data_IF_858162752430
#
_entry.id   IF_858162752430
#
_cell.length_a   1.000
_cell.length_b   1.000
_cell.length_c   1.000
_cell.angle_alpha   90.00
_cell.angle_beta   90.00
_cell.angle_gamma   90.00
#
_symmetry.space_group_name_H-M   'P 1'
#
loop_
_entity.id
_entity.type
_entity.pdbx_description
1 polymer ?
#
# COMPACT_ATOMS: atom_id res chain seq x y z
N UNK A 1 -19.95 -0.72 21.53
CA UNK A 1 -19.28 -1.60 20.33
C UNK A 1 -18.05 -1.51 19.98
N UNK A 2 -17.31 -2.69 20.08
CA UNK A 2 -16.26 -2.73 19.46
C UNK A 2 -15.91 -1.98 17.96
N UNK A 3 -15.50 -1.16 17.71
CA UNK A 3 -15.44 -0.65 16.37
C UNK A 3 -13.89 -1.11 15.72
N UNK A 4 -14.04 -1.25 13.93
CA UNK A 4 -12.47 -1.09 13.27
C UNK A 4 -11.01 -0.99 14.33
N UNK A 5 -11.17 0.45 15.00
CA UNK A 5 -10.01 0.70 15.72
C UNK A 5 -9.47 -0.02 16.78
N UNK A 6 -10.80 -0.72 17.31
CA UNK A 6 -10.23 -1.53 18.31
C UNK A 6 -9.33 -2.95 18.20
N UNK A 7 -9.22 -3.23 16.90
CA UNK A 7 -9.00 -4.03 16.74
C UNK A 7 -7.08 -3.69 16.05
N UNK A 8 -6.93 -2.51 16.11
CA UNK A 8 -5.56 -1.84 16.02
C UNK A 8 -4.35 -2.12 17.00
N UNK A 9 -3.26 -2.28 16.89
CA UNK A 9 -2.50 -2.18 18.19
C UNK A 9 -2.72 -1.29 18.82
N UNK A 10 -2.40 -1.30 20.16
CA UNK A 10 -2.97 -0.16 21.12
C UNK A 10 -2.02 1.15 20.98
N UNK A 11 -1.01 1.06 20.42
CA UNK A 11 0.34 2.38 19.96
C UNK A 11 -0.32 2.68 18.90
N UNK A 12 -0.53 2.02 18.13
CA UNK A 12 -1.77 2.92 16.68
C UNK A 12 -3.09 3.60 17.07
N UNK A 13 -3.29 2.68 17.87
CA UNK A 13 -4.81 3.47 18.46
C UNK A 13 -4.59 4.86 19.54
N UNK A 14 -3.46 4.74 19.99
CA UNK A 14 -3.01 5.89 20.94
C UNK A 14 -2.53 7.11 19.63
N UNK A 15 -2.19 6.92 18.90
CA UNK A 15 -1.51 7.57 17.62
C UNK A 15 -2.85 8.16 16.95
N UNK A 16 -3.41 7.70 16.22
CA UNK A 16 -4.42 8.23 15.89
C UNK A 16 -5.72 8.65 16.38
N UNK A 17 -5.55 8.61 17.53
CA UNK A 17 -6.77 9.10 18.77
C UNK A 17 -5.90 10.60 18.79
N UNK A 18 -4.75 11.20 19.02
CA UNK A 18 -4.19 12.49 18.98
C UNK A 18 -3.90 13.05 18.02
N UNK A 19 -3.96 12.50 16.71
CA UNK A 19 -4.36 12.94 15.22
C UNK A 19 -5.59 13.27 14.93
N UNK A 20 -6.50 13.09 16.01
CA UNK A 20 -8.26 13.62 15.97
C UNK A 20 -9.00 12.22 15.17
N UNK A 21 -8.61 11.56 15.01
CA UNK A 21 -8.91 10.35 14.52
C UNK A 21 -10.06 9.04 15.60
N UNK A 22 -11.10 9.76 16.05
CA UNK A 22 -11.74 9.48 16.93
C UNK A 22 -12.99 7.66 16.81
N UNK A 23 -13.40 8.80 15.77
CA UNK A 23 -14.14 7.21 15.08
C UNK A 23 -13.74 6.47 13.87
N UNK A 24 -13.82 5.40 13.10
CA UNK A 24 -13.83 4.47 12.32
C UNK A 24 -14.71 5.33 11.00
N UNK A 25 -14.42 5.61 9.93
CA UNK A 25 -15.53 6.38 8.66
C UNK A 25 -16.06 4.72 8.22
N UNK A 26 -17.31 4.49 7.48
CA UNK A 26 -17.76 3.64 7.22
C UNK A 26 -16.57 2.45 5.97
N UNK A 27 -15.77 3.22 5.13
CA UNK A 27 -14.73 2.35 4.54
C UNK A 27 -13.50 1.92 5.77
N UNK A 28 -13.38 2.60 6.50
CA UNK A 28 -12.76 1.84 7.44
C UNK A 28 -12.81 0.89 8.53
N UNK A 29 -13.96 0.62 9.07
CA UNK A 29 -15.11 -0.17 9.78
C UNK A 29 -15.36 -1.31 8.63
N UNK A 30 -15.44 -1.41 7.37
CA UNK A 30 -15.33 -2.26 6.78
C UNK A 30 -13.80 -2.99 6.17
N UNK A 31 -13.14 -2.19 6.07
CA UNK A 31 -11.96 -2.78 5.60
C UNK A 31 -10.88 -3.08 6.16
N UNK A 32 -10.80 -2.40 7.24
CA UNK A 32 -9.46 -3.08 8.50
C UNK A 32 -9.55 -4.10 9.14
N UNK A 33 -11.07 -4.74 9.26
CA UNK A 33 -10.68 -6.02 9.92
C UNK A 33 -10.51 -7.07 8.36
N UNK A 34 -10.88 -7.20 7.30
CA UNK A 34 -10.72 -7.85 6.09
C UNK A 34 -9.00 -7.94 6.02
N UNK A 35 -8.40 -6.70 5.89
CA UNK A 35 -7.40 -6.52 5.63
C UNK A 35 -6.33 -6.89 7.15
N UNK A 36 -6.38 -6.80 7.99
CA UNK A 36 -5.77 -7.62 9.19
C UNK A 36 -5.55 -9.22 9.31
N UNK A 37 -6.94 -9.38 8.89
CA UNK A 37 -7.17 -11.10 8.08
C UNK A 37 -6.36 -11.37 7.02
N UNK A 38 -5.83 -10.43 6.47
CA UNK A 38 -4.78 -10.74 5.16
C UNK A 38 -5.56 -11.15 4.05
N UNK A 39 -6.77 -10.80 3.82
CA UNK A 39 -7.84 -11.03 2.67
C UNK A 39 -7.16 -9.72 1.59
N UNK A 40 -7.42 -9.98 0.22
CA UNK A 40 -7.28 -8.93 -0.72
C UNK A 40 -8.77 -8.28 -0.85
N UNK A 41 -8.30 -6.56 -0.87
CA UNK A 41 -9.15 -6.14 -0.65
C UNK A 41 -9.21 -5.07 -2.21
N UNK A 42 -10.63 -4.33 -2.43
CA UNK A 42 -11.08 -3.55 -3.24
C UNK A 42 -12.04 -2.59 -2.50
N UNK A 43 -11.27 -1.33 -2.02
CA UNK A 43 -11.79 -0.61 -1.48
C UNK A 43 -12.90 0.43 -2.03
N UNK A 44 -13.66 0.64 -2.09
CA UNK A 44 -14.54 1.87 -3.39
C UNK A 44 -15.11 2.79 -2.30
N UNK A 45 -14.89 4.10 -2.28
CA UNK A 45 -15.68 5.23 -1.38
C UNK A 45 -14.96 6.07 -2.14
N UNK A 46 -15.93 7.46 -2.11
CA UNK A 46 -15.96 8.74 -2.45
C UNK A 46 -14.33 9.29 -1.85
N UNK A 47 -13.78 10.15 -2.26
CA UNK A 47 -12.63 11.35 -2.10
C UNK A 47 -12.80 11.79 -0.89
N UNK A 48 -11.68 11.93 0.36
CA UNK A 48 -12.02 12.53 1.70
C UNK A 48 -12.82 11.45 2.09
N UNK A 49 -13.28 10.40 2.15
CA UNK A 49 -14.21 8.93 2.98
C UNK A 49 -12.63 8.27 3.73
N UNK A 50 -11.47 8.99 3.74
CA UNK A 50 -10.50 7.91 4.94
C UNK A 50 -9.90 6.82 4.01
N UNK A 51 -10.53 6.29 2.98
CA UNK A 51 -9.60 5.29 1.99
C UNK A 51 -8.04 5.17 2.57
N UNK A 52 -7.11 5.82 2.31
CA UNK A 52 -5.65 5.97 2.58
C UNK A 52 -5.59 5.41 4.17
N UNK A 53 -6.54 6.18 5.01
CA UNK A 53 -6.13 5.80 6.27
C UNK A 53 -6.73 3.85 6.38
N UNK A 54 -7.82 4.16 6.24
CA UNK A 54 -8.57 2.65 6.33
C UNK A 54 -7.25 1.61 5.84
N UNK A 55 -6.43 1.65 4.68
CA UNK A 55 -5.34 0.81 4.85
C UNK A 55 -3.82 1.06 5.30
N UNK A 56 -3.69 2.14 5.34
CA UNK A 56 -2.40 2.57 6.03
C UNK A 56 -2.48 1.79 7.63
N UNK A 57 -3.56 2.01 8.21
CA UNK A 57 -3.12 2.23 10.07
C UNK A 57 -3.43 0.38 10.04
N UNK A 58 -4.84 -0.28 9.40
CA UNK A 58 -3.63 -1.69 9.43
C UNK A 58 -2.87 -2.47 8.96
N UNK A 59 -2.38 -1.69 7.50
CA UNK A 59 -0.50 -2.02 7.06
C UNK A 59 0.10 -1.12 8.26
N UNK A 60 0.12 -0.66 9.34
CA UNK A 60 1.14 -0.19 10.13
C UNK A 60 1.04 -0.97 11.30
N UNK A 61 0.06 -1.65 11.95
CA UNK A 61 -0.08 -2.87 12.66
C UNK A 61 0.48 -3.63 12.12
N UNK A 62 0.59 -4.20 10.93
CA UNK A 62 0.92 -5.82 10.21
C UNK A 62 2.48 -5.69 10.25
N UNK A 63 2.98 -4.44 9.89
CA UNK A 63 4.67 -4.21 10.05
C UNK A 63 4.82 -4.18 11.58
N UNK A 64 4.05 -3.87 12.49
CA UNK A 64 4.72 -4.09 14.05
C UNK A 64 4.94 -4.96 14.86
N UNK A 65 4.19 -5.83 14.16
CA UNK A 65 3.80 -7.07 14.57
C UNK A 65 5.15 -8.23 13.85
N UNK A 66 5.23 -8.05 12.72
CA UNK A 66 6.33 -8.32 12.19
C UNK A 66 8.11 -7.73 11.89
N UNK A 67 8.81 -7.49 12.78
CA UNK A 67 9.77 -7.13 12.89
C UNK A 67 11.00 -7.46 12.12
N UNK A 68 10.50 -8.71 11.62
CA UNK A 68 11.45 -9.05 10.66
C UNK A 68 12.40 -8.73 9.45
N UNK A 69 13.93 -8.49 9.69
CA UNK A 69 14.51 -7.79 9.04
C UNK A 69 14.54 -6.50 8.58
N UNK A 70 15.43 -6.32 7.52
CA UNK A 70 15.69 -4.80 6.54
C UNK A 70 15.01 -5.05 5.57
N UNK A 71 14.28 -4.62 4.79
CA UNK A 71 14.04 -4.93 3.33
C UNK A 71 12.66 -3.80 3.12
N UNK A 72 12.13 -3.73 2.22
CA UNK A 72 10.79 -3.43 1.79
C UNK A 72 9.87 -4.10 2.01
N UNK A 73 9.04 -4.06 2.81
CA UNK A 73 7.56 -4.81 3.10
C UNK A 73 6.52 -4.69 2.73
N UNK A 74 5.94 -3.28 2.09
CA UNK A 74 5.16 -2.92 1.47
C UNK A 74 5.55 -2.23 0.46
N UNK A 75 4.60 -2.15 -0.73
CA UNK A 75 4.50 -1.06 -1.88
C UNK A 75 3.29 -0.35 -2.03
N UNK A 76 3.05 0.98 -2.06
CA UNK A 76 1.62 2.00 -2.59
C UNK A 76 2.16 2.34 -3.50
N UNK A 77 1.68 1.67 -4.79
CA UNK A 77 1.80 1.94 -6.14
C UNK A 77 0.76 3.23 -6.10
N UNK A 78 0.88 4.68 -6.84
CA UNK A 78 -0.02 5.22 -7.00
C UNK A 78 0.05 6.57 -8.64
N UNK A 79 -1.10 6.96 -8.88
CA UNK A 79 -0.41 7.85 -10.26
C UNK A 79 0.31 9.10 -9.70
N UNK A 80 1.70 9.77 -10.16
CA UNK A 80 2.17 10.32 -9.84
C UNK A 80 0.83 11.72 -9.56
N UNK A 81 -0.04 11.94 -10.52
CA UNK A 81 -0.94 13.30 -9.99
C UNK A 81 -1.81 12.91 -9.10
N UNK A 82 -2.15 11.73 -8.99
CA UNK A 82 -2.92 11.55 -7.53
C UNK A 82 -1.96 11.73 -6.69
N UNK A 83 -0.47 11.79 -6.41
CA UNK A 83 0.16 11.34 -5.27
C UNK A 83 -0.09 13.17 -3.89
N UNK A 84 -1.10 12.91 -3.31
CA UNK A 84 -1.88 14.38 -2.43
C UNK A 84 -0.33 14.29 -1.05
N UNK A 85 0.42 15.30 -1.52
CA UNK A 85 1.77 15.77 -0.13
C UNK A 85 1.71 15.82 0.68
N UNK A 86 0.34 16.52 1.05
CA UNK A 86 -0.10 16.84 2.63
C UNK A 86 -0.55 15.35 3.15
N UNK A 87 -1.00 14.79 2.47
CA UNK A 87 -1.71 12.93 2.60
C UNK A 87 -0.71 12.37 2.99
N UNK A 88 0.69 12.26 2.13
CA UNK A 88 1.87 11.58 2.70
C UNK A 88 2.10 11.66 3.50
N UNK A 89 2.79 13.11 3.87
CA UNK A 89 3.44 13.67 5.22
C UNK A 89 2.51 13.48 6.09
N UNK A 90 1.37 13.26 6.45
CA UNK A 90 0.85 13.16 7.57
C UNK A 90 0.83 11.61 7.46
N UNK A 91 0.81 10.53 6.96
CA UNK A 91 0.80 9.41 6.96
C UNK A 91 2.61 9.14 7.22
N UNK A 92 3.51 9.85 6.33
CA UNK A 92 4.93 9.47 7.25
C UNK A 92 5.12 9.64 8.55
N UNK A 93 4.94 10.92 8.97
CA UNK A 93 5.06 11.09 10.49
C UNK A 93 4.46 10.50 11.90
N UNK A 94 2.96 10.00 11.35
CA UNK A 94 3.00 8.59 11.64
C UNK A 94 3.44 7.26 11.77
N UNK A 95 4.09 6.87 10.39
CA UNK A 95 4.99 6.09 10.37
C UNK A 95 6.19 6.32 11.44
N UNK A 96 6.92 6.97 11.56
CA UNK A 96 7.89 7.81 11.83
C UNK A 96 7.67 7.46 13.18
N UNK A 97 6.65 8.21 14.03
CA UNK A 97 5.97 7.90 15.64
C UNK A 97 6.37 6.73 15.74
N UNK A 98 5.78 5.18 14.64
CA UNK A 98 6.02 4.15 15.21
C UNK A 98 7.19 3.46 15.20
N UNK A 99 8.44 3.72 14.67
CA UNK A 99 9.68 3.71 14.17
C UNK A 99 9.65 2.78 12.59
N UNK A 100 8.32 2.91 11.91
CA UNK A 100 8.52 2.45 10.34
C UNK A 100 9.13 3.69 9.27
N UNK A 101 9.77 3.42 8.50
CA UNK A 101 10.57 3.94 7.74
C UNK A 101 9.33 4.18 6.25
N UNK A 102 9.09 5.05 5.82
CA UNK A 102 8.49 5.75 4.57
C UNK A 102 9.27 6.31 3.59
N UNK A 103 9.39 5.89 1.88
CA UNK A 103 9.92 6.47 1.31
C UNK A 103 9.03 6.43 -0.20
N UNK A 104 9.57 7.78 -0.58
CA UNK A 104 8.86 8.08 -2.08
C UNK A 104 10.02 7.69 -3.35
N UNK A 105 10.00 6.79 -4.24
CA UNK A 105 10.46 6.47 -5.65
C UNK A 105 9.69 6.82 -6.49
N UNK A 106 10.10 7.55 -7.41
CA UNK A 106 9.39 8.21 -8.79
C UNK A 106 10.26 8.60 -9.55
N UNK A 107 9.98 8.81 -11.03
CA UNK A 107 11.16 9.46 -12.08
C UNK A 107 11.87 10.87 -11.69
N UNK A 108 11.40 11.30 -10.67
CA UNK A 108 12.20 12.88 -10.59
C UNK A 108 12.93 12.42 -8.83
N UNK A 109 12.93 11.53 -8.48
CA UNK A 109 13.54 11.35 -7.27
C UNK A 109 14.99 11.46 -7.34
N UNK A 110 15.84 11.90 -6.94
CA UNK A 110 16.87 12.32 -7.06
C UNK A 110 18.23 11.04 -6.62
N UNK A 111 19.05 11.32 -7.53
CA UNK A 111 20.18 10.50 -7.17
C UNK A 111 21.00 10.04 -5.87
N UNK A 112 20.98 10.94 -5.06
CA UNK A 112 21.11 10.71 -3.83
C UNK A 112 19.95 10.12 -2.95
N UNK A 113 18.58 10.31 -2.92
CA UNK A 113 17.80 9.76 -2.24
C UNK A 113 17.33 8.20 -2.87
N UNK A 114 17.92 7.59 -3.84
CA UNK A 114 18.11 6.45 -5.01
C UNK A 114 19.08 5.61 -4.28
N UNK A 115 20.15 5.95 -3.65
CA UNK A 115 21.31 5.75 -2.94
C UNK A 115 20.71 5.17 -1.50
N UNK A 116 20.42 6.51 -1.07
CA UNK A 116 20.00 6.66 0.65
C UNK A 116 18.95 5.03 0.51
N UNK A 117 17.94 5.07 -0.27
CA UNK A 117 16.93 3.93 0.01
C UNK A 117 17.26 2.33 -0.66
N UNK A 118 18.86 2.55 -0.95
CA UNK A 118 19.53 1.28 -1.27
C UNK A 118 20.38 0.92 -0.17
N UNK A 119 20.76 1.99 0.57
CA UNK A 119 21.64 1.63 1.73
C UNK A 119 20.50 1.56 3.01
N UNK A 120 19.71 2.23 3.49
CA UNK A 120 18.46 2.09 4.41
C UNK A 120 16.97 1.53 3.66
N UNK A 121 16.57 0.64 3.49
CA UNK A 121 15.57 0.45 2.64
C UNK A 121 14.19 1.13 3.65
N UNK A 122 13.27 1.88 3.11
CA UNK A 122 11.86 1.83 4.00
C UNK A 122 11.24 0.42 4.13
N UNK A 123 10.26 0.60 5.13
CA UNK A 123 9.53 -0.55 5.25
C UNK A 123 8.55 -0.68 4.28
N UNK A 124 8.25 0.60 4.25
CA UNK A 124 7.24 1.02 2.76
C UNK A 124 7.64 1.97 2.05
N UNK A 125 7.28 1.35 0.93
CA UNK A 125 8.22 2.10 -0.69
C UNK A 125 6.86 2.72 -1.39
N UNK A 126 6.67 4.18 -1.47
CA UNK A 126 5.65 4.61 -2.36
C UNK A 126 6.16 5.00 -3.88
N UNK A 127 5.74 4.27 -5.00
CA UNK A 127 5.76 4.26 -6.31
C UNK A 127 4.70 4.44 -7.09
N UNK A 128 5.28 4.82 -8.63
CA UNK A 128 4.18 4.90 -9.58
C UNK A 128 4.68 3.13 -10.23
N UNK A 129 3.63 2.53 -11.10
CA UNK A 129 3.67 1.61 -12.12
C UNK A 129 4.82 1.67 -12.70
N UNK A 130 5.34 3.13 -13.69
CA UNK A 130 6.54 3.12 -14.29
C UNK A 130 7.92 2.40 -13.80
N UNK A 131 7.97 3.22 -12.39
CA UNK A 131 8.57 3.30 -11.22
C UNK A 131 9.48 1.28 -10.96
N UNK A 132 8.34 0.94 -10.29
CA UNK A 132 8.16 -0.31 -10.29
C UNK A 132 8.22 -1.39 -10.98
N UNK A 133 7.93 -1.04 -12.64
CA UNK A 133 9.15 -1.16 -13.43
C UNK A 133 10.17 -1.41 -13.97
N UNK A 134 10.65 -0.39 -13.41
CA UNK A 134 12.13 0.07 -13.55
C UNK A 134 13.11 -0.82 -12.24
N UNK A 135 12.80 -0.28 -11.01
CA UNK A 135 13.59 -1.57 -9.74
C UNK A 135 13.48 -2.74 -10.10
N UNK A 136 12.20 -3.16 -10.52
CA UNK A 136 11.80 -5.05 -10.58
C UNK A 136 13.36 -5.63 -11.05
N UNK A 137 14.00 -5.27 -12.24
CA UNK A 137 15.31 -6.06 -12.51
C UNK A 137 17.03 -4.81 -12.03
N UNK A 138 16.10 -4.48 -11.45
CA UNK A 138 17.53 -3.55 -10.60
C UNK A 138 18.28 -4.70 -9.06
N UNK A 139 19.36 -5.24 -9.69
CA UNK A 139 20.22 -6.10 -8.63
C UNK A 139 19.71 -6.31 -7.00
N UNK A 140 20.19 -5.00 -6.90
CA UNK A 140 20.38 -4.52 -5.15
C UNK A 140 18.87 -4.21 -4.95
N UNK A 141 17.66 -3.55 -5.96
CA UNK A 141 16.58 -3.34 -5.34
C UNK A 141 15.71 -4.60 -5.39
N UNK A 142 16.01 -5.76 -5.86
CA UNK A 142 15.50 -7.07 -5.99
C UNK A 142 15.84 -7.46 -4.66
N UNK A 143 16.57 -7.30 -4.06
CA UNK A 143 17.03 -8.00 -2.50
C UNK A 143 16.02 -7.38 -1.30
N UNK A 144 15.86 -5.89 -1.82
CA UNK A 144 14.91 -5.47 -1.01
C UNK A 144 13.51 -5.87 -1.11
N UNK A 145 13.41 -5.66 -2.27
CA UNK A 145 11.47 -6.34 -2.84
C UNK A 145 11.16 -8.06 -2.49
N UNK A 146 12.45 -8.72 -2.34
CA UNK A 146 12.55 -10.08 -1.68
C UNK A 146 11.14 -10.23 -0.68
N UNK A 147 11.61 -9.46 0.36
CA UNK A 147 10.59 -9.11 1.98
C UNK A 147 9.11 -8.51 0.97
N UNK A 148 8.03 -8.05 0.20
CA UNK A 148 7.52 -7.69 -0.05
C UNK A 148 6.27 -8.26 0.46
N UNK A 149 5.35 -8.06 1.62
CA UNK A 149 4.30 -8.87 1.66
C UNK A 149 2.63 -8.15 1.73
N UNK A 150 2.87 -6.47 1.00
CA UNK A 150 1.65 -6.09 0.95
C UNK A 150 1.78 -5.18 0.00
N UNK A 151 0.99 -5.10 -1.02
CA UNK A 151 0.55 -4.04 -2.55
C UNK A 151 -0.68 -3.21 -2.66
N UNK A 152 -0.38 -2.34 -2.04
CA UNK A 152 -1.60 -1.00 -2.72
C UNK A 152 -1.44 -0.63 -3.76
N UNK A 153 -2.71 -0.53 -4.70
CA UNK A 153 -2.60 0.22 -5.69
C UNK A 153 -3.75 1.16 -5.48
N UNK A 154 -3.40 2.69 -5.43
CA UNK A 154 -4.14 3.71 -5.14
C UNK A 154 -5.01 4.03 -6.76
N UNK A 155 -6.10 4.82 -6.45
CA UNK A 155 -7.20 4.74 -7.88
C UNK A 155 -6.68 4.18 -9.15
N UNK A 156 -6.87 2.87 -8.66
CA UNK A 156 -6.43 1.69 -9.47
C UNK A 156 -7.61 1.40 -10.76
N UNK A 157 -8.71 2.13 -10.45
CA UNK A 157 -9.57 2.76 -11.71
C UNK A 157 -8.64 3.53 -12.97
N UNK A 158 -8.24 4.53 -12.80
CA UNK A 158 -7.06 5.30 -13.43
C UNK A 158 -5.93 4.32 -13.80
N UNK A 159 -5.68 3.46 -13.49
CA UNK A 159 -4.75 2.32 -13.96
C UNK A 159 -5.35 1.22 -14.91
N UNK A 160 -6.03 0.44 -14.51
CA UNK A 160 -6.23 -0.25 -14.98
C UNK A 160 -6.83 -0.36 -16.41
N UNK A 161 -7.71 1.31 -16.73
CA UNK A 161 -8.26 1.19 -18.28
C UNK A 161 -6.74 1.50 -19.35
N UNK A 162 -5.78 1.81 -18.50
CA UNK A 162 -4.48 2.37 -19.48
C UNK A 162 -3.40 1.18 -19.98
N UNK A 163 -2.63 1.24 -21.04
CA UNK A 163 -1.29 0.72 -21.24
C UNK A 163 -0.36 0.70 -19.55
N UNK A 164 -0.77 1.39 -18.33
CA UNK A 164 -0.16 1.26 -17.11
C UNK A 164 -0.98 0.15 -16.75
N UNK A 165 -1.92 -0.12 -16.65
CA UNK A 165 -2.72 -1.15 -15.97
C UNK A 165 -1.52 -2.38 -16.58
N UNK A 166 -1.75 -2.99 -17.68
CA UNK A 166 -1.14 -3.92 -18.50
C UNK A 166 0.33 -4.02 -17.61
N UNK A 167 1.27 -3.12 -17.55
CA UNK A 167 2.65 -2.71 -17.01
C UNK A 167 2.50 -3.47 -15.67
N UNK A 168 1.71 -2.50 -15.18
CA UNK A 168 1.63 -3.26 -13.31
C UNK A 168 0.93 -4.37 -13.35
N UNK A 169 0.13 -4.73 -13.78
CA UNK A 169 -0.27 -6.39 -13.75
C UNK A 169 1.01 -7.58 -14.16
N UNK A 170 2.00 -7.04 -15.22
CA UNK A 170 3.04 -7.95 -15.18
C UNK A 170 4.05 -7.47 -14.29
N UNK A 171 4.32 -6.76 -13.98
CA UNK A 171 5.34 -5.86 -12.76
C UNK A 171 4.57 -7.05 -11.19
N UNK A 172 3.63 -6.85 -11.61
CA UNK A 172 2.45 -7.81 -9.74
C UNK A 172 2.97 -9.12 -9.89
N UNK A 173 2.84 -9.93 -11.21
CA UNK A 173 3.52 -11.30 -11.10
C UNK A 173 5.08 -11.00 -11.23
N UNK A 174 5.48 -10.83 -11.69
CA UNK A 174 7.28 -10.78 -11.52
C UNK A 174 7.35 -10.66 -9.84
N UNK A 175 6.81 -9.72 -9.04
CA UNK A 175 6.79 -9.69 -7.81
C UNK A 175 6.33 -10.78 -7.21
N UNK A 176 5.38 -11.55 -7.59
CA UNK A 176 5.34 -12.67 -7.02
C UNK A 176 6.38 -13.74 -7.24
N UNK A 177 6.88 -13.84 -8.55
CA UNK A 177 7.73 -14.85 -8.55
C UNK A 177 8.92 -14.53 -7.73
N UNK A 178 9.48 -12.61 -7.68
CA UNK A 178 10.59 -12.63 -6.97
C UNK A 178 10.40 -12.53 -5.60
N UNK A 179 9.41 -12.37 -5.04
CA UNK A 179 8.87 -12.85 -3.40
C UNK A 179 9.28 -14.76 -3.41
N UNK A 180 9.00 -15.24 -4.26
CA UNK A 180 8.61 -16.70 -3.62
C UNK A 180 7.36 -16.74 -3.16
N UNK A 181 6.41 -16.03 -3.01
CA UNK A 181 5.46 -15.94 -2.40
C UNK A 181 3.98 -15.21 -2.41
N UNK A 182 2.82 -15.63 -2.17
CA UNK A 182 1.73 -14.37 -2.58
C UNK A 182 2.09 -13.62 -1.55
N UNK A 183 1.82 -12.19 -1.72
CA UNK A 183 1.35 -11.02 -1.44
C UNK A 183 0.05 -10.90 -0.94
N UNK A 184 -0.22 -9.50 0.20
CA UNK A 184 -1.47 -9.15 0.23
C UNK A 184 -1.71 -8.16 -0.96
N UNK A 185 -3.22 -7.78 -1.45
CA UNK A 185 -3.27 -6.73 -2.74
C UNK A 185 -4.68 -5.98 -1.97
N UNK A 186 -4.28 -4.60 -2.04
CA UNK A 186 -5.19 -3.56 -1.29
C UNK A 186 -5.80 -2.39 -2.29
N UNK A 187 -6.75 -2.68 -3.42
CA UNK A 187 -7.10 -1.35 -4.50
C UNK A 187 -7.99 -0.52 -3.50
N UNK A 188 -7.33 0.78 -4.35
CA UNK A 188 -8.30 2.31 -3.50
C UNK A 188 -8.95 2.58 -4.98
N UNK A 189 -10.26 2.72 -4.86
CA UNK A 189 -10.63 3.82 -6.05
C UNK A 189 -11.47 4.68 -5.53
N UNK A 190 -12.51 5.44 -6.35
CA UNK A 190 -13.22 6.60 -6.01
C UNK A 190 -14.38 6.17 -6.57
N UNK A 191 -14.46 5.55 -7.54
CA UNK A 191 -15.81 5.35 -8.47
C UNK A 191 -15.31 3.93 -9.31
N UNK A 192 -15.95 2.94 -9.44
CA UNK A 192 -15.68 2.43 -10.89
C UNK A 192 -17.13 1.41 -11.48
N UNK A 193 -17.17 1.48 -12.66
CA UNK A 193 -18.37 1.26 -13.71
C UNK A 193 -18.72 0.03 -13.56
N UNK A 194 -17.31 -1.27 -12.91
CA UNK A 194 -17.44 -2.31 -12.83
C UNK A 194 -16.59 -2.77 -11.78
N UNK A 195 -16.92 -3.32 -10.75
CA UNK A 195 -16.40 -3.49 -9.84
C UNK A 195 -15.23 -5.05 -9.51
N UNK A 196 -16.31 -5.84 -10.69
CA UNK A 196 -15.74 -6.96 -10.57
C UNK A 196 -14.24 -6.97 -11.68
N UNK A 197 -14.55 -6.36 -12.87
CA UNK A 197 -13.35 -6.08 -13.48
C UNK A 197 -11.99 -5.67 -12.73
N UNK A 198 -12.02 -4.77 -12.02
CA UNK A 198 -10.87 -4.16 -11.40
C UNK A 198 -10.82 -4.89 -10.49
N UNK A 199 -11.40 -5.67 -9.57
CA UNK A 199 -11.08 -6.91 -8.66
C UNK A 199 -10.70 -7.99 -9.60
N UNK A 200 -10.72 -8.22 -10.49
CA UNK A 200 -9.75 -9.45 -11.42
C UNK A 200 -8.83 -8.85 -11.56
N UNK A 201 -8.78 -7.30 -11.90
CA UNK A 201 -7.01 -6.68 -12.60
C UNK A 201 -6.26 -6.38 -11.07
N UNK A 202 -7.14 -6.83 -9.68
CA UNK A 202 -6.07 -6.48 -8.68
C UNK A 202 -5.52 -7.57 -8.19
N UNK A 203 -6.68 -8.64 -8.23
CA UNK A 203 -6.48 -9.99 -7.95
C UNK A 203 -5.49 -10.80 -9.19
N UNK A 204 -5.59 -10.56 -10.35
CA UNK A 204 -5.27 -11.44 -11.34
C UNK A 204 -5.84 -12.88 -11.12
N UNK A 205 -4.93 -13.71 -11.58
CA UNK A 205 -5.62 -15.12 -12.18
C UNK A 205 -5.87 -16.03 -10.57
N UNK A 206 -6.84 -16.51 -10.12
CA UNK A 206 -6.94 -17.44 -9.04
C UNK A 206 -7.01 -17.36 -7.55
N UNK A 207 -6.69 -15.39 -7.90
CA UNK A 207 -7.59 -14.82 -6.21
C UNK A 207 -8.38 -14.03 -5.88
N UNK A 208 -8.67 -14.50 -5.07
CA UNK A 208 -10.30 -13.88 -4.54
C UNK A 208 -10.02 -12.27 -3.69
N UNK A 209 -10.87 -11.47 -3.94
CA UNK A 209 -10.50 -9.83 -3.36
C UNK A 209 -12.16 -9.67 -3.00
N UNK A 210 -11.97 -9.23 -2.23
CA UNK A 210 -13.63 -8.85 -1.73
C UNK A 210 -13.70 -7.25 -1.92
N UNK A 211 -14.99 -6.67 -2.31
CA UNK A 211 -15.29 -5.58 -2.59
C UNK A 211 -16.33 -5.20 -1.37
#
# INVERSE_FOLDING_TARGET
>A
MKNAFSLLNPRIRELIRKEGYLHPTPPQEKAIPVILKGGNVLLIAPTGWGKTEAVFFPLFHLLLDDPRGEGIKAIYVTPLRALNRDLFRRMQSLASSLGIRMAMRHGDTSGYERRKQLLFPPDILITTPETLQAILPAPKMREHLRRVRFVVVDEIHEIASSKRGTQLSLALERLVNLTGREFQRVGLSATVGSHEVIANFLGGVGRNVTI
#
